data_IF_275506390928
#
_entry.id   IF_275506390928
#
_cell.length_a   1.000
_cell.length_b   1.000
_cell.length_c   1.000
_cell.angle_alpha   90.00
_cell.angle_beta   90.00
_cell.angle_gamma   90.00
#
_symmetry.space_group_name_H-M   'P 1'
#
loop_
_entity.id
_entity.type
_entity.pdbx_description
1 polymer ?
#
# COMPACT_ATOMS: atom_id res chain seq x y z
N UNK A 1 -8.19 12.18 -5.45
CA UNK A 1 -8.96 11.62 -4.56
C UNK A 1 -9.52 12.92 -3.70
N UNK A 2 -9.08 14.17 -2.71
CA UNK A 2 -9.54 15.10 -2.02
C UNK A 2 -10.35 16.27 -2.93
N UNK A 3 -9.83 16.13 -4.36
CA UNK A 3 -10.61 17.69 -5.56
C UNK A 3 -11.68 16.73 -6.33
N UNK A 4 -11.93 15.13 -6.01
CA UNK A 4 -13.40 14.57 -6.95
C UNK A 4 -14.02 13.86 -5.85
N UNK A 5 -13.67 13.71 -4.52
CA UNK A 5 -14.58 13.25 -3.13
C UNK A 5 -16.12 14.46 -2.92
N UNK A 6 -17.11 14.09 -2.89
CA UNK A 6 -18.28 15.11 -2.28
C UNK A 6 -17.41 15.64 -0.95
N UNK A 7 -17.61 16.94 -0.55
CA UNK A 7 -17.00 17.80 0.52
C UNK A 7 -18.06 16.94 2.06
N UNK A 8 -18.61 16.76 1.81
CA UNK A 8 -19.57 15.27 3.16
C UNK A 8 -18.49 14.09 3.54
N UNK A 9 -17.76 13.33 2.77
CA UNK A 9 -16.64 12.55 2.91
C UNK A 9 -15.36 13.18 3.32
N UNK A 10 -15.21 14.69 3.16
CA UNK A 10 -13.85 14.72 3.30
C UNK A 10 -12.98 14.54 5.00
N UNK A 11 -14.33 14.74 5.74
CA UNK A 11 -14.42 14.24 7.46
C UNK A 11 -13.53 12.77 7.56
N UNK A 12 -13.97 11.59 6.52
CA UNK A 12 -13.70 10.43 6.95
C UNK A 12 -12.12 10.41 6.20
N UNK A 13 -12.02 11.26 4.99
CA UNK A 13 -10.47 11.01 4.47
C UNK A 13 -9.31 11.35 5.57
N UNK A 14 -10.04 12.71 6.45
CA UNK A 14 -8.91 13.28 7.56
C UNK A 14 -8.89 12.54 8.48
N UNK A 15 -9.61 11.37 8.58
CA UNK A 15 -9.50 10.55 10.16
C UNK A 15 -9.27 9.40 9.61
N UNK A 16 -9.26 8.76 8.11
CA UNK A 16 -7.86 7.90 8.15
C UNK A 16 -7.03 8.02 7.52
N UNK A 17 -6.86 9.51 7.16
CA UNK A 17 -5.00 10.03 7.30
C UNK A 17 -4.58 10.16 8.82
N UNK A 18 -5.15 10.89 9.48
CA UNK A 18 -4.94 10.50 11.15
C UNK A 18 -4.48 9.43 11.69
N UNK A 19 -5.37 8.02 11.27
CA UNK A 19 -4.97 6.90 11.64
C UNK A 19 -4.24 6.04 11.07
N UNK A 20 -3.82 6.46 9.77
CA UNK A 20 -2.25 6.17 9.08
C UNK A 20 -1.02 7.01 9.55
N UNK A 21 -0.87 8.49 10.38
CA UNK A 21 -0.15 8.64 10.71
C UNK A 21 0.28 8.27 12.22
N UNK A 22 -0.98 8.25 12.98
CA UNK A 22 -0.92 7.72 14.52
C UNK A 22 -0.46 6.30 14.51
N UNK A 23 -0.70 5.34 13.93
CA UNK A 23 -0.77 4.00 13.75
C UNK A 23 -1.30 3.26 15.19
N UNK A 24 -2.52 3.58 15.44
CA UNK A 24 -2.89 3.27 16.83
C UNK A 24 -2.93 1.91 16.32
N UNK A 25 -2.97 1.24 17.82
CA UNK A 25 -3.54 -0.32 17.62
C UNK A 25 -4.74 -1.28 17.97
N UNK A 26 -5.97 -0.57 17.55
CA UNK A 26 -6.83 -0.35 17.53
C UNK A 26 -7.45 0.79 15.85
N UNK A 27 -6.84 0.76 14.82
CA UNK A 27 -6.85 0.94 13.63
C UNK A 27 -7.68 0.28 12.97
N UNK A 28 -7.46 -0.57 12.88
CA UNK A 28 -8.50 -1.73 11.75
C UNK A 28 -9.56 -1.45 12.23
N UNK A 29 -10.12 -1.58 13.21
CA UNK A 29 -11.43 -1.25 14.10
C UNK A 29 -11.59 -0.07 14.11
N UNK A 30 -11.37 1.08 13.94
CA UNK A 30 -11.61 2.56 13.51
C UNK A 30 -11.65 2.20 12.59
N UNK A 31 -10.84 1.84 11.37
CA UNK A 31 -11.28 2.21 9.56
C UNK A 31 -12.29 1.51 9.65
N UNK A 32 -12.56 0.59 10.11
CA UNK A 32 -13.72 -0.77 9.71
C UNK A 32 -15.11 0.22 9.97
N UNK A 33 -15.12 1.04 11.24
CA UNK A 33 -16.21 1.73 11.59
C UNK A 33 -16.32 2.92 10.89
N UNK A 34 -15.14 3.38 10.28
CA UNK A 34 -15.41 4.64 9.03
C UNK A 34 -16.09 3.70 7.96
N UNK A 35 -15.74 2.61 7.54
CA UNK A 35 -16.10 2.04 6.39
C UNK A 35 -17.64 1.78 6.19
N UNK A 36 -18.28 1.59 7.18
CA UNK A 36 -19.30 1.16 7.34
C UNK A 36 -20.30 2.47 7.10
N UNK A 37 -19.46 3.82 7.22
CA UNK A 37 -20.39 5.09 7.33
C UNK A 37 -20.59 5.29 5.62
N UNK A 38 -19.45 5.04 4.85
CA UNK A 38 -19.40 5.07 3.18
C UNK A 38 -19.99 4.42 3.03
N UNK A 39 -20.99 4.73 1.95
CA UNK A 39 -21.99 4.18 1.38
C UNK A 39 -21.49 3.20 0.18
N UNK A 40 -22.16 2.09 -0.01
CA UNK A 40 -21.10 1.21 -1.30
C UNK A 40 -22.41 0.76 -2.30
N UNK A 41 -22.65 1.53 -3.36
CA UNK A 41 -23.40 1.13 -4.42
C UNK A 41 -22.91 0.86 -5.68
N UNK A 42 -21.55 0.56 -5.86
CA UNK A 42 -21.22 -0.14 -7.01
C UNK A 42 -21.88 -1.33 -7.86
N UNK A 43 -22.88 -0.42 -9.13
CA UNK A 43 -23.71 -1.41 -9.46
C UNK A 43 -22.07 -2.40 -10.58
N UNK A 44 -22.82 -3.87 -10.78
CA UNK A 44 -22.26 -4.68 -11.94
C UNK A 44 -21.94 -4.08 -13.12
N UNK A 45 -20.81 -3.62 -13.88
CA UNK A 45 -20.45 -2.80 -15.30
C UNK A 45 -20.62 -1.32 -15.05
N UNK A 46 -20.39 -0.69 -13.87
CA UNK A 46 -20.43 0.77 -13.58
C UNK A 46 -19.01 1.15 -13.18
N UNK A 47 -18.83 2.07 -13.79
CA UNK A 47 -17.29 2.89 -13.41
C UNK A 47 -17.09 2.94 -12.05
N UNK A 48 -15.76 3.12 -11.22
CA UNK A 48 -15.77 3.52 -9.97
C UNK A 48 -15.69 4.60 -9.81
N UNK A 49 -16.59 5.16 -8.84
CA UNK A 49 -16.49 6.60 -7.94
C UNK A 49 -15.36 6.64 -7.52
N UNK A 50 -15.32 7.94 -6.74
CA UNK A 50 -13.86 8.13 -5.82
C UNK A 50 -14.54 7.91 -4.32
N UNK A 51 -16.18 7.80 -3.96
CA UNK A 51 -16.38 7.43 -3.00
C UNK A 51 -16.39 5.73 -3.08
N UNK A 52 -16.32 4.70 -3.95
CA UNK A 52 -16.20 3.25 -4.22
C UNK A 52 -14.90 3.05 -3.85
N UNK A 53 -13.33 3.59 -4.99
CA UNK A 53 -12.07 3.66 -4.05
C UNK A 53 -11.64 4.08 -2.89
N UNK A 54 -12.34 5.25 -1.68
CA UNK A 54 -12.35 5.48 -0.42
C UNK A 54 -13.10 4.29 0.01
N UNK A 55 -14.10 3.61 -0.27
CA UNK A 55 -14.59 2.65 0.90
C UNK A 55 -13.72 1.38 0.18
N UNK A 56 -13.11 1.13 -0.75
CA UNK A 56 -12.24 0.12 -1.31
C UNK A 56 -10.88 0.08 0.10
N UNK A 57 -10.31 1.41 0.05
CA UNK A 57 -9.16 1.69 0.55
C UNK A 57 -9.34 1.46 2.10
N UNK A 58 -10.35 1.94 2.68
CA UNK A 58 -10.76 2.05 4.02
C UNK A 58 -11.19 0.13 4.64
N UNK A 59 -11.78 -0.64 3.69
CA UNK A 59 -11.86 -2.11 3.92
C UNK A 59 -10.11 -2.49 3.66
N UNK A 60 -9.70 -2.54 2.54
CA UNK A 60 -8.46 -3.11 2.56
C UNK A 60 -7.49 -2.81 3.79
N UNK A 61 -7.44 -1.90 3.93
CA UNK A 61 -6.34 -1.33 5.74
C UNK A 61 -6.89 -1.72 6.43
N UNK A 62 -8.29 -1.59 7.00
CA UNK A 62 -8.55 -2.53 7.86
C UNK A 62 -8.63 -4.15 8.42
N UNK A 63 -9.11 -4.40 7.20
CA UNK A 63 -8.12 -6.19 6.96
C UNK A 63 -6.66 -6.86 6.99
N UNK A 64 -5.78 -5.48 7.10
CA UNK A 64 -4.12 -5.97 6.62
C UNK A 64 -3.83 -5.13 7.99
N UNK A 65 -4.62 -4.35 8.99
CA UNK A 65 -4.05 -3.49 9.64
C UNK A 65 -2.79 -4.03 11.04
N UNK A 66 -3.13 -5.09 11.50
CA UNK A 66 -2.16 -6.41 11.63
C UNK A 66 -0.90 -6.55 11.31
N UNK A 67 -0.88 -6.82 9.75
CA UNK A 67 0.64 -7.14 9.17
C UNK A 67 1.06 -5.70 8.85
N UNK A 68 0.09 -4.64 8.17
CA UNK A 68 0.89 -3.28 8.25
C UNK A 68 1.52 -2.65 9.38
N UNK A 69 1.13 -2.67 10.49
CA UNK A 69 1.68 -2.79 12.07
C UNK A 69 2.39 -3.19 12.68
N UNK A 70 2.97 -4.92 11.84
CA UNK A 70 3.73 -5.75 12.71
C UNK A 70 5.10 -5.32 13.14
N UNK A 71 5.53 -4.49 12.45
CA UNK A 71 6.72 -3.97 13.14
C UNK A 71 6.95 -3.21 14.34
N UNK A 72 5.76 -2.85 14.88
CA UNK A 72 6.04 -2.42 16.41
C UNK A 72 5.96 -3.67 17.25
N UNK A 73 6.00 -4.85 17.00
CA UNK A 73 5.83 -5.86 17.80
C UNK A 73 6.82 -6.57 17.36
N UNK A 74 7.20 -7.38 15.97
CA UNK A 74 7.94 -7.78 15.47
C UNK A 74 9.62 -7.00 15.34
N UNK A 75 10.59 -6.98 15.98
CA UNK A 75 11.63 -6.71 15.77
C UNK A 75 12.59 -7.28 14.61
N UNK A 76 12.12 -8.36 14.01
CA UNK A 76 12.72 -8.69 12.99
C UNK A 76 11.89 -7.90 11.55
N UNK A 77 11.43 -7.05 11.85
CA UNK A 77 10.78 -6.07 10.98
C UNK A 77 11.13 -4.89 10.75
N UNK A 78 11.62 -4.60 9.72
CA UNK A 78 12.14 -3.14 9.35
C UNK A 78 11.14 -2.21 8.87
N UNK A 79 10.97 -1.16 10.40
CA UNK A 79 9.78 0.35 10.23
C UNK A 79 9.96 0.46 8.73
N UNK A 80 11.30 1.03 8.09
CA UNK A 80 11.53 1.38 6.64
C UNK A 80 11.84 0.44 5.56
N UNK A 81 11.32 0.42 4.45
CA UNK A 81 11.08 -0.24 3.52
C UNK A 81 12.62 0.36 2.71
N UNK A 82 13.47 1.30 3.25
CA UNK A 82 14.51 1.35 2.22
C UNK A 82 15.43 0.58 1.78
N UNK A 83 15.54 -0.62 2.02
CA UNK A 83 16.34 -2.25 1.62
C UNK A 83 15.80 -2.35 0.46
N UNK A 84 14.33 -2.20 0.53
CA UNK A 84 13.00 -2.88 -0.90
C UNK A 84 13.15 -1.54 -2.24
N UNK A 85 13.58 -0.55 -1.38
CA UNK A 85 13.56 0.11 -2.39
C UNK A 85 14.75 0.57 -3.10
N UNK A 86 16.29 0.51 -1.92
CA UNK A 86 17.33 0.92 -2.94
C UNK A 86 17.33 -0.63 -3.84
N UNK A 87 16.60 -1.70 -3.75
CA UNK A 87 16.78 -3.07 -4.36
C UNK A 87 16.26 -3.03 -5.59
N UNK A 88 14.79 -2.40 -5.31
CA UNK A 88 13.90 -2.30 -6.40
C UNK A 88 14.62 -1.37 -7.91
N UNK A 89 15.24 -0.01 -7.28
CA UNK A 89 16.11 1.19 -8.22
C UNK A 89 17.30 0.31 -8.65
N UNK A 90 18.26 -0.79 -7.75
CA UNK A 90 19.34 -0.75 -8.68
C UNK A 90 18.53 -2.14 -9.71
N UNK A 91 17.13 -2.81 -9.21
CA UNK A 91 16.68 -3.49 -10.46
C UNK A 91 16.11 -2.77 -11.72
N UNK A 92 15.37 -2.22 -11.44
CA UNK A 92 15.34 -0.66 -12.72
C UNK A 92 16.37 -0.56 -13.20
N UNK A 93 17.57 -0.02 -12.84
CA UNK A 93 18.64 0.73 -13.46
C UNK A 93 19.10 -0.39 -14.64
N UNK A 94 19.44 -1.92 -13.98
CA UNK A 94 20.01 -2.67 -14.54
C UNK A 94 19.13 -3.24 -15.29
N UNK A 95 17.85 -3.65 -15.69
CA UNK A 95 16.89 -3.19 -16.65
C UNK A 95 16.63 -2.64 -17.53
N UNK A 96 17.37 -1.57 -17.68
CA UNK A 96 17.31 -0.17 -18.09
C UNK A 96 18.50 -0.78 -19.44
N UNK A 97 19.97 -1.13 -18.76
CA UNK A 97 21.43 -1.23 -19.03
C UNK A 97 21.50 -2.37 -20.00
N UNK A 98 20.16 -3.62 -20.20
CA UNK A 98 20.53 -4.78 -20.85
C UNK A 98 19.70 -4.60 -21.86
N UNK A 99 19.53 -5.89 -22.93
CA UNK A 99 18.64 -5.72 -24.02
C UNK A 99 17.24 -6.47 -23.92
N UNK A 100 17.13 -6.48 -22.36
CA UNK A 100 16.30 -7.60 -21.75
C UNK A 100 16.77 -8.67 -21.62
N UNK A 101 15.72 -9.14 -20.04
CA UNK A 101 16.45 -10.73 -19.71
C UNK A 101 15.64 -11.42 -20.54
N UNK A 102 16.14 -12.41 -21.34
CA UNK A 102 15.94 -13.78 -22.13
C UNK A 102 14.97 -14.40 -21.82
N UNK A 103 15.66 -14.91 -20.65
CA UNK A 103 15.41 -15.55 -19.63
C UNK A 103 15.01 -15.68 -18.10
N UNK A 104 13.97 -16.71 -17.41
CA UNK A 104 13.55 -16.56 -15.65
C UNK A 104 14.67 -16.57 -15.15
N UNK A 105 15.80 -17.81 -15.47
CA UNK A 105 16.88 -17.52 -14.56
C UNK A 105 17.83 -16.10 -14.59
N UNK A 106 18.04 -15.61 -15.94
CA UNK A 106 18.56 -14.55 -16.48
C UNK A 106 17.68 -13.57 -15.48
N UNK A 107 16.76 -13.59 -15.23
CA UNK A 107 16.04 -12.58 -14.65
C UNK A 107 16.24 -12.70 -12.97
N UNK A 108 16.02 -13.59 -13.26
CA UNK A 108 15.83 -13.95 -11.47
C UNK A 108 17.68 -13.71 -10.71
N UNK A 109 18.40 -13.76 -11.64
CA UNK A 109 19.83 -13.74 -11.55
C UNK A 109 20.30 -11.61 -10.88
N UNK A 110 19.33 -11.58 -12.05
CA UNK A 110 19.46 -9.62 -12.14
C UNK A 110 19.15 -9.21 -10.79
N UNK A 111 17.81 -10.20 -10.39
CA UNK A 111 17.47 -9.56 -9.10
C UNK A 111 17.93 -9.88 -7.90
N UNK A 112 18.28 -11.06 -7.82
CA UNK A 112 19.23 -11.78 -6.52
C UNK A 112 20.63 -10.50 -6.66
N UNK A 113 21.16 -10.18 -7.88
CA UNK A 113 22.34 -9.36 -7.56
C UNK A 113 21.95 -7.81 -6.95
N UNK A 114 20.73 -7.18 -7.61
CA UNK A 114 19.98 -6.10 -7.06
C UNK A 114 19.74 -6.22 -5.77
N UNK A 115 18.92 -7.22 -5.32
CA UNK A 115 19.14 -7.42 -3.84
C UNK A 115 19.65 -7.56 -2.89
N UNK A 116 21.08 -8.42 -3.05
CA UNK A 116 22.18 -8.68 -2.19
C UNK A 116 22.71 -7.50 -1.93
N UNK A 117 23.20 -6.90 -0.93
CA UNK A 117 24.41 -5.80 -0.34
C UNK A 117 25.91 -6.32 -0.66
N UNK A 118 25.87 -6.70 -1.81
CA UNK A 118 27.57 -7.05 -1.93
C UNK A 118 28.07 -5.64 -2.33
N UNK A 119 28.35 -5.30 -0.89
CA UNK A 119 29.97 -4.51 -1.16
C UNK A 119 30.65 -5.00 -0.32
#
# INVERSE_FOLDING_TARGET
>A
MQKTLPPEWLGILEELKRIMEELPPEGGRRLFELWKQVPGNLKQGQARTALDELRSVLIRVSENWERYTAFFHDPGIPWTNNATEQAIGRMKMRAKSVRGYKTTSGRLNGLLVSSSTLT
#
